data_IF_944453250479
#
_entry.id   IF_944453250479
#
_cell.length_a   1.000
_cell.length_b   1.000
_cell.length_c   1.000
_cell.angle_alpha   90.00
_cell.angle_beta   90.00
_cell.angle_gamma   90.00
#
_symmetry.space_group_name_H-M   'P 1'
#
loop_
_entity.id
_entity.type
_entity.pdbx_description
1 polymer ?
#
# COMPACT_ATOMS: atom_id res chain seq x y z
N UNK A 1 -11.87 26.92 23.98
CA UNK A 1 -11.21 27.28 22.62
C UNK A 1 -11.39 25.75 21.58
N UNK A 2 -12.10 25.82 20.58
CA UNK A 2 -12.57 24.96 19.60
C UNK A 2 -11.62 25.10 18.94
N UNK A 3 -10.86 23.45 18.38
CA UNK A 3 -9.92 23.25 17.20
C UNK A 3 -10.47 22.97 16.25
N UNK A 4 -10.57 23.97 14.95
CA UNK A 4 -11.00 23.36 13.77
C UNK A 4 -10.32 22.20 13.39
N UNK A 5 -11.26 21.31 12.40
CA UNK A 5 -10.77 20.25 11.64
C UNK A 5 -9.35 20.46 11.26
N UNK A 6 -8.37 20.13 10.70
CA UNK A 6 -7.29 19.54 10.11
C UNK A 6 -7.59 19.59 8.83
N UNK A 7 -7.25 20.43 7.86
CA UNK A 7 -7.04 20.41 6.01
C UNK A 7 -6.91 19.26 5.47
N UNK A 8 -7.35 19.01 4.84
CA UNK A 8 -6.77 17.65 4.12
C UNK A 8 -5.25 17.88 3.70
N UNK A 9 -4.55 19.26 3.29
CA UNK A 9 -3.34 19.45 3.76
C UNK A 9 -2.16 19.15 4.57
N UNK A 10 -2.84 19.35 5.72
CA UNK A 10 -2.37 19.34 7.12
C UNK A 10 -2.27 17.92 7.26
N UNK A 11 -3.23 16.95 6.81
CA UNK A 11 -3.37 15.42 7.40
C UNK A 11 -2.68 14.89 6.55
N UNK A 12 -2.59 14.96 5.38
CA UNK A 12 -1.70 14.68 4.26
C UNK A 12 -0.09 15.02 4.16
N UNK A 13 0.51 16.25 4.86
CA UNK A 13 1.52 16.36 5.72
C UNK A 13 1.92 15.83 6.36
N UNK A 14 1.01 15.56 7.94
CA UNK A 14 1.44 14.71 8.69
C UNK A 14 1.61 13.05 8.52
N UNK A 15 0.73 12.73 7.77
CA UNK A 15 0.92 11.22 7.37
C UNK A 15 2.54 11.37 6.38
N UNK A 16 3.04 11.86 5.57
CA UNK A 16 3.75 11.80 5.08
C UNK A 16 4.87 12.31 5.85
N UNK A 17 4.92 12.97 6.98
CA UNK A 17 6.28 13.68 7.83
C UNK A 17 6.57 12.14 8.98
N UNK A 18 5.25 11.11 9.42
CA UNK A 18 5.64 9.61 9.68
C UNK A 18 5.76 8.62 9.03
N UNK A 19 5.89 8.70 7.68
CA UNK A 19 6.26 7.77 6.71
C UNK A 19 7.76 7.89 6.37
N UNK A 20 8.30 9.39 6.26
CA UNK A 20 9.68 10.04 6.24
C UNK A 20 10.45 9.54 7.09
N UNK A 21 10.37 9.58 8.76
CA UNK A 21 10.42 9.10 10.35
C UNK A 21 10.83 7.58 10.34
N UNK A 22 9.75 6.91 9.38
CA UNK A 22 9.94 5.39 9.40
C UNK A 22 11.01 5.29 7.96
N UNK A 23 11.49 5.82 7.25
CA UNK A 23 12.59 5.70 6.49
C UNK A 23 12.13 5.55 4.75
N UNK A 24 10.14 5.64 5.04
CA UNK A 24 10.11 5.44 3.54
C UNK A 24 9.82 6.88 2.82
N UNK A 25 10.37 6.73 1.74
CA UNK A 25 9.67 7.56 0.27
C UNK A 25 8.48 7.74 -0.22
N UNK A 26 7.85 8.79 -0.36
CA UNK A 26 6.96 8.32 -1.51
C UNK A 26 7.25 8.93 -2.99
N UNK A 27 6.55 7.66 -3.63
CA UNK A 27 6.89 7.95 -5.04
C UNK A 27 5.43 7.63 -5.79
N UNK A 28 5.95 8.25 -7.23
CA UNK A 28 4.56 8.72 -8.02
C UNK A 28 4.48 8.07 -9.30
N UNK A 29 4.14 6.90 -9.24
CA UNK A 29 4.06 6.24 -10.67
C UNK A 29 2.65 5.93 -11.09
N UNK A 30 2.95 5.78 -12.58
CA UNK A 30 1.66 5.81 -13.66
C UNK A 30 1.59 4.86 -13.86
N UNK A 31 0.27 4.50 -13.26
CA UNK A 31 -0.20 2.85 -13.28
C UNK A 31 -1.82 3.11 -14.78
N UNK A 32 -1.42 2.17 -15.46
CA UNK A 32 -3.21 1.78 -16.37
C UNK A 32 -4.52 2.29 -15.86
N UNK A 33 -5.41 2.24 -16.25
CA UNK A 33 -6.53 2.74 -15.66
C UNK A 33 -6.91 1.84 -14.86
N UNK A 34 -7.55 1.69 -13.87
CA UNK A 34 -8.22 0.67 -13.15
C UNK A 34 -9.48 0.02 -13.64
N UNK A 35 -9.91 1.15 -14.39
CA UNK A 35 -11.63 1.00 -14.49
C UNK A 35 -11.67 0.36 -15.66
N UNK A 36 -10.69 0.08 -16.56
CA UNK A 36 -10.45 -0.16 -18.04
C UNK A 36 -11.10 -1.43 -17.89
N UNK A 37 -11.99 -2.63 -18.79
CA UNK A 37 -12.82 -3.42 -18.21
C UNK A 37 -11.51 -4.21 -18.94
N UNK A 38 -10.27 -4.34 -19.69
CA UNK A 38 -9.13 -5.27 -20.15
C UNK A 38 -8.99 -5.47 -18.63
N UNK A 39 -7.99 -4.13 -17.67
CA UNK A 39 -7.76 -4.89 -16.39
C UNK A 39 -8.20 -5.93 -15.73
N UNK A 40 -9.55 -6.12 -15.95
CA UNK A 40 -9.80 -7.07 -15.25
C UNK A 40 -9.47 -8.45 -15.42
N UNK A 41 -9.60 -8.69 -16.43
CA UNK A 41 -9.13 -9.88 -17.19
C UNK A 41 -7.42 -10.11 -16.91
N UNK A 42 -6.95 -8.97 -17.18
CA UNK A 42 -5.44 -8.77 -17.23
C UNK A 42 -5.02 -9.40 -15.42
N UNK A 43 -5.70 -8.70 -14.73
CA UNK A 43 -5.34 -8.37 -13.04
C UNK A 43 -5.81 -10.21 -12.91
N UNK A 44 -6.77 -10.60 -12.95
CA UNK A 44 -7.30 -12.19 -13.16
C UNK A 44 -6.42 -13.19 -13.81
N UNK A 45 -5.60 -13.15 -14.63
CA UNK A 45 -4.37 -13.76 -15.37
C UNK A 45 -3.50 -13.63 -14.80
N UNK A 46 -2.73 -12.51 -14.39
CA UNK A 46 -2.17 -12.10 -13.38
C UNK A 46 -1.79 -13.17 -12.48
N UNK A 47 -3.17 -12.66 -11.18
CA UNK A 47 -3.34 -13.52 -10.20
C UNK A 47 -2.93 -15.04 -10.49
N UNK A 48 -3.47 -15.45 -11.29
CA UNK A 48 -3.93 -17.18 -11.42
C UNK A 48 -2.29 -17.37 -12.14
N UNK A 49 -0.89 -16.52 -12.50
CA UNK A 49 0.38 -16.39 -12.62
C UNK A 49 0.53 -16.76 -11.49
N UNK A 50 0.65 -15.69 -10.55
CA UNK A 50 1.45 -15.57 -9.44
C UNK A 50 1.15 -16.58 -7.94
N UNK A 51 -0.15 -16.96 -8.44
CA UNK A 51 -0.76 -17.90 -7.55
C UNK A 51 0.16 -19.60 -7.73
N UNK A 52 0.58 -19.99 -8.28
CA UNK A 52 1.33 -21.24 -9.49
C UNK A 52 2.92 -21.32 -9.72
N UNK A 53 3.28 -19.78 -9.00
CA UNK A 53 5.04 -19.07 -8.91
C UNK A 53 5.18 -19.92 -6.77
N UNK A 54 6.57 -20.67 -7.38
CA UNK A 54 6.87 -21.54 -6.51
C UNK A 54 7.39 -20.46 -5.17
N UNK A 55 7.08 -19.08 -5.35
CA UNK A 55 8.09 -18.19 -4.69
C UNK A 55 6.91 -17.49 -4.06
N UNK A 56 5.66 -17.41 -4.75
CA UNK A 56 4.64 -16.42 -4.29
C UNK A 56 4.06 -17.29 -2.49
N UNK A 57 4.64 -18.57 -1.98
CA UNK A 57 4.32 -18.80 -0.28
C UNK A 57 4.78 -18.00 0.24
N UNK A 58 6.88 -18.01 0.06
CA UNK A 58 7.60 -17.29 0.73
C UNK A 58 7.70 -15.87 1.04
N UNK A 59 6.41 -15.38 -0.11
CA UNK A 59 6.19 -13.81 -0.59
C UNK A 59 5.04 -13.89 0.59
N UNK A 60 4.36 -14.23 0.86
CA UNK A 60 3.13 -14.23 1.56
C UNK A 60 3.54 -14.44 3.22
N UNK A 61 4.36 -15.55 3.17
CA UNK A 61 4.44 -15.44 4.71
C UNK A 61 5.42 -14.63 5.21
N UNK A 62 5.99 -13.89 3.72
CA UNK A 62 7.61 -12.32 4.40
C UNK A 62 6.03 -11.26 5.12
N UNK A 63 5.34 -11.44 3.81
CA UNK A 63 3.97 -10.18 3.76
C UNK A 63 3.37 -10.20 5.40
N UNK A 64 2.56 -11.53 5.94
CA UNK A 64 2.28 -11.49 7.19
C UNK A 64 3.58 -11.40 8.24
N UNK A 65 4.13 -11.25 8.21
CA UNK A 65 5.49 -11.32 9.48
C UNK A 65 5.12 -9.67 8.97
N UNK A 66 5.23 -9.15 8.41
CA UNK A 66 5.72 -7.87 8.23
C UNK A 66 4.80 -6.92 8.63
N UNK A 67 3.46 -7.22 8.52
CA UNK A 67 2.07 -7.23 8.57
C UNK A 67 2.23 -6.63 9.89
N UNK A 68 2.47 -8.00 10.64
CA UNK A 68 2.45 -7.65 12.37
C UNK A 68 3.16 -6.62 13.28
N UNK A 69 4.12 -6.27 12.71
CA UNK A 69 5.04 -4.96 13.29
C UNK A 69 4.31 -4.10 13.06
N UNK A 70 3.37 -3.40 12.17
CA UNK A 70 2.73 -2.80 12.23
C UNK A 70 1.63 -1.98 13.22
N UNK A 71 1.34 -3.25 13.88
CA UNK A 71 0.38 -3.32 14.52
C UNK A 71 0.62 -3.13 16.12
N UNK A 72 1.75 -2.80 16.34
CA UNK A 72 2.09 -2.37 18.04
C UNK A 72 1.68 -0.78 18.22
N UNK A 73 0.51 -0.98 19.51
CA UNK A 73 -0.15 -0.03 19.90
C UNK A 73 0.59 1.51 20.82
N UNK A 74 1.57 2.15 19.94
CA UNK A 74 1.89 3.22 21.14
C UNK A 74 1.39 3.91 21.46
#
# INVERSE_FOLDING_TARGET
>A
MQRSPKSPAEKMRTYRSRLRAAGLRPVQIWVPDVRAADLVEEARRQSRRASMHASEREALDMIERLADLDDDPS
#
